data_IF_475434833015
#
_entry.id   IF_475434833015
#
_cell.length_a   1.000
_cell.length_b   1.000
_cell.length_c   1.000
_cell.angle_alpha   90.00
_cell.angle_beta   90.00
_cell.angle_gamma   90.00
#
_symmetry.space_group_name_H-M   'P 1'
#
loop_
_entity.id
_entity.type
_entity.pdbx_description
1 polymer ?
2 branched ?
3 non-polymer ?
4 non-polymer ?
5 non-polymer ?
6 non-polymer ?
7 non-polymer ?
8 water ?
#
# COMPACT_ATOMS: atom_id res chain seq x y z
N UNK A 22 4.63 22.34 34.06
CA UNK A 22 4.33 21.98 32.64
C UNK A 22 5.58 22.12 31.77
N UNK A 23 5.97 21.03 31.10
CA UNK A 23 6.86 21.06 29.91
C UNK A 23 5.94 21.23 28.71
N UNK A 24 5.87 22.43 28.09
CA UNK A 24 5.06 22.61 26.89
C UNK A 24 5.65 21.78 25.74
N UNK A 25 4.79 21.13 24.97
CA UNK A 25 5.15 20.45 23.71
C UNK A 25 4.52 21.23 22.54
N UNK A 26 5.18 21.19 21.39
CA UNK A 26 4.59 21.71 20.12
C UNK A 26 3.36 20.87 19.83
N UNK A 27 2.19 21.48 19.56
CA UNK A 27 0.99 20.70 19.24
C UNK A 27 1.17 19.86 17.97
N UNK A 28 0.49 18.73 17.95
CA UNK A 28 0.39 17.87 16.76
C UNK A 28 -0.29 18.65 15.64
N UNK A 29 0.30 18.58 14.44
CA UNK A 29 -0.31 19.20 13.23
C UNK A 29 -0.01 18.26 12.07
N UNK A 30 -0.86 18.26 11.05
CA UNK A 30 -0.53 17.52 9.81
C UNK A 30 0.77 18.12 9.25
N UNK A 31 1.66 17.27 8.77
CA UNK A 31 2.78 17.68 7.91
C UNK A 31 2.24 17.88 6.50
N UNK A 32 2.56 19.03 5.91
CA UNK A 32 2.18 19.31 4.51
C UNK A 32 3.31 18.82 3.60
N UNK A 33 2.95 18.00 2.63
CA UNK A 33 3.80 17.73 1.45
C UNK A 33 3.43 18.80 0.43
N UNK A 34 4.33 19.76 0.23
CA UNK A 34 4.00 20.99 -0.52
C UNK A 34 4.35 20.87 -2.00
N UNK A 35 3.84 21.81 -2.80
CA UNK A 35 4.20 21.87 -4.22
C UNK A 35 5.71 22.09 -4.35
N UNK A 36 6.28 22.94 -3.50
CA UNK A 36 7.73 23.19 -3.54
C UNK A 36 8.53 21.91 -3.28
N UNK A 37 8.08 21.09 -2.33
CA UNK A 37 8.73 19.77 -2.10
C UNK A 37 8.64 18.95 -3.40
N UNK A 38 7.47 18.93 -4.01
CA UNK A 38 7.23 18.09 -5.20
C UNK A 38 8.07 18.58 -6.38
N UNK A 39 8.39 19.86 -6.43
CA UNK A 39 9.26 20.38 -7.51
C UNK A 39 10.67 19.79 -7.42
N UNK A 40 11.04 19.25 -6.27
CA UNK A 40 12.36 18.60 -6.08
C UNK A 40 12.36 17.16 -6.62
N UNK A 41 11.22 16.62 -7.05
CA UNK A 41 11.20 15.19 -7.44
C UNK A 41 12.07 15.00 -8.68
N UNK A 42 13.04 14.09 -8.57
CA UNK A 42 13.98 13.77 -9.66
C UNK A 42 13.65 12.36 -10.16
N UNK A 43 13.17 12.26 -11.39
CA UNK A 43 12.78 10.97 -11.99
C UNK A 43 14.02 10.23 -12.53
N UNK A 44 15.21 10.82 -12.45
CA UNK A 44 16.45 10.34 -13.11
C UNK A 44 17.58 10.12 -12.10
N UNK A 45 17.22 9.80 -10.86
CA UNK A 45 18.21 9.62 -9.77
C UNK A 45 18.47 8.13 -9.60
N UNK A 46 19.67 7.62 -9.90
CA UNK A 46 19.88 6.18 -9.83
C UNK A 46 19.77 5.63 -8.41
N UNK A 47 19.90 6.46 -7.39
CA UNK A 47 19.80 6.02 -5.98
C UNK A 47 18.34 5.83 -5.57
N UNK A 48 17.39 6.30 -6.38
CA UNK A 48 15.94 6.25 -6.03
C UNK A 48 15.14 5.73 -7.23
N UNK A 49 15.75 4.88 -8.05
CA UNK A 49 15.08 4.27 -9.21
C UNK A 49 15.03 2.75 -9.05
N UNK A 50 13.87 2.16 -9.25
CA UNK A 50 13.73 0.68 -9.20
C UNK A 50 14.48 0.08 -10.37
N UNK A 51 15.22 -1.03 -10.16
CA UNK A 51 15.85 -1.76 -11.26
C UNK A 51 14.83 -2.13 -12.35
N UNK A 52 15.28 -2.11 -13.60
CA UNK A 52 14.44 -2.48 -14.77
C UNK A 52 13.95 -3.93 -14.64
N UNK A 53 12.65 -4.11 -14.78
CA UNK A 53 12.03 -5.45 -14.88
C UNK A 53 12.28 -5.99 -16.29
N UNK A 54 12.69 -7.25 -16.36
CA UNK A 54 12.95 -7.97 -17.64
C UNK A 54 11.62 -8.28 -18.34
N UNK A 55 11.61 -8.17 -19.67
CA UNK A 55 10.44 -8.54 -20.48
C UNK A 55 10.13 -10.02 -20.41
N UNK A 56 11.07 -10.86 -19.94
CA UNK A 56 10.91 -12.33 -19.87
C UNK A 56 10.50 -12.77 -18.45
N UNK A 57 9.91 -11.88 -17.65
CA UNK A 57 9.52 -12.22 -16.27
C UNK A 57 8.62 -13.45 -16.25
N UNK A 58 8.74 -14.29 -15.20
CA UNK A 58 7.85 -15.43 -15.01
C UNK A 58 6.51 -14.96 -14.41
N UNK A 59 5.49 -15.78 -14.56
CA UNK A 59 4.11 -15.50 -14.10
C UNK A 59 3.70 -16.59 -13.11
N UNK A 60 3.26 -16.20 -11.92
CA UNK A 60 3.09 -17.15 -10.79
C UNK A 60 1.80 -17.97 -10.93
N UNK A 61 0.82 -17.53 -11.72
CA UNK A 61 -0.45 -18.29 -11.92
C UNK A 61 -1.00 -18.08 -13.32
N UNK A 62 -1.49 -19.17 -13.93
CA UNK A 62 -2.23 -19.13 -15.22
C UNK A 62 -3.74 -19.09 -14.96
N UNK A 63 -4.17 -18.98 -13.71
CA UNK A 63 -5.61 -18.97 -13.32
C UNK A 63 -6.03 -17.61 -12.76
N UNK A 64 -5.14 -16.92 -12.05
CA UNK A 64 -5.49 -15.64 -11.37
C UNK A 64 -4.39 -14.62 -11.63
N UNK A 65 -4.81 -13.37 -11.63
CA UNK A 65 -3.93 -12.19 -11.47
C UNK A 65 -3.77 -11.92 -9.98
N UNK A 66 -2.58 -11.50 -9.57
CA UNK A 66 -2.41 -10.89 -8.23
C UNK A 66 -1.87 -9.49 -8.41
N UNK A 67 -2.05 -8.69 -7.38
CA UNK A 67 -1.35 -7.40 -7.39
C UNK A 67 -0.91 -7.11 -5.97
N UNK A 68 -1.55 -6.18 -5.27
CA UNK A 68 -1.18 -5.78 -3.89
C UNK A 68 -0.91 -7.03 -3.06
N UNK A 69 0.30 -7.12 -2.54
CA UNK A 69 0.80 -8.29 -1.78
C UNK A 69 1.07 -7.86 -0.34
N UNK A 70 0.53 -8.60 0.61
CA UNK A 70 0.47 -8.23 2.04
C UNK A 70 1.08 -9.37 2.84
N UNK A 71 2.38 -9.31 3.17
CA UNK A 71 3.01 -10.39 3.94
C UNK A 71 2.38 -10.51 5.33
N UNK A 72 2.24 -11.74 5.82
CA UNK A 72 1.85 -11.96 7.22
C UNK A 72 2.89 -11.31 8.13
N UNK A 73 2.41 -10.63 9.15
CA UNK A 73 3.30 -9.91 10.09
C UNK A 73 2.65 -9.85 11.47
N UNK A 74 3.45 -9.64 12.50
CA UNK A 74 2.90 -9.38 13.85
C UNK A 74 2.53 -7.90 13.99
N UNK A 75 2.00 -7.54 15.15
CA UNK A 75 1.47 -6.16 15.35
C UNK A 75 2.62 -5.15 15.38
N UNK A 76 3.85 -5.61 15.63
CA UNK A 76 5.05 -4.76 15.74
C UNK A 76 5.69 -4.55 14.36
N UNK A 77 5.20 -5.20 13.30
CA UNK A 77 5.71 -5.01 11.93
C UNK A 77 6.65 -6.11 11.48
N UNK A 78 6.96 -7.08 12.32
CA UNK A 78 7.89 -8.18 11.93
C UNK A 78 7.19 -9.11 10.93
N UNK A 79 7.80 -9.28 9.77
CA UNK A 79 7.33 -10.25 8.75
C UNK A 79 7.49 -11.65 9.37
N UNK A 80 6.42 -12.43 9.38
CA UNK A 80 6.36 -13.67 10.16
C UNK A 80 6.11 -14.89 9.26
N UNK A 81 6.91 -15.94 9.48
CA UNK A 81 6.58 -17.31 9.06
C UNK A 81 5.87 -18.01 10.21
N UNK A 82 5.15 -19.08 9.86
CA UNK A 82 4.43 -19.91 10.86
C UNK A 82 4.91 -21.35 10.67
N UNK A 83 5.54 -21.89 11.71
CA UNK A 83 6.14 -23.24 11.65
C UNK A 83 7.01 -23.35 10.39
N UNK A 84 7.75 -22.28 10.08
CA UNK A 84 8.71 -22.25 8.98
C UNK A 84 8.08 -21.85 7.65
N UNK A 85 6.76 -21.73 7.56
CA UNK A 85 6.05 -21.37 6.31
C UNK A 85 5.92 -19.85 6.21
N UNK A 86 6.51 -19.27 5.17
CA UNK A 86 6.19 -17.87 4.80
C UNK A 86 4.77 -17.85 4.24
N UNK A 87 4.05 -16.76 4.51
CA UNK A 87 2.64 -16.58 4.08
C UNK A 87 2.48 -15.15 3.56
N UNK A 88 1.87 -15.04 2.39
CA UNK A 88 1.44 -13.73 1.84
C UNK A 88 -0.05 -13.78 1.55
N UNK A 89 -0.71 -12.65 1.72
CA UNK A 89 -2.08 -12.41 1.25
C UNK A 89 -1.97 -11.56 -0.01
N UNK A 90 -2.84 -11.78 -0.97
CA UNK A 90 -2.84 -11.00 -2.23
C UNK A 90 -4.25 -10.55 -2.56
N UNK A 91 -4.36 -9.36 -3.11
CA UNK A 91 -5.54 -9.03 -3.92
C UNK A 91 -5.45 -9.84 -5.20
N UNK A 92 -6.57 -10.41 -5.60
CA UNK A 92 -6.62 -11.51 -6.57
C UNK A 92 -7.85 -11.35 -7.45
N UNK A 93 -7.71 -11.64 -8.73
CA UNK A 93 -8.82 -11.63 -9.68
C UNK A 93 -8.63 -12.78 -10.66
N UNK A 94 -9.73 -13.40 -11.05
CA UNK A 94 -9.67 -14.43 -12.09
C UNK A 94 -9.09 -13.86 -13.38
N UNK A 95 -8.30 -14.67 -14.06
CA UNK A 95 -8.05 -14.54 -15.51
C UNK A 95 -9.23 -15.14 -16.26
N UNK A 96 -9.66 -14.49 -17.33
CA UNK A 96 -10.91 -14.84 -18.08
C UNK A 96 -10.60 -14.95 -19.57
N UNK A 97 -9.67 -15.83 -19.98
CA UNK A 97 -9.22 -15.87 -21.38
C UNK A 97 -10.31 -16.28 -22.41
N UNK A 98 -11.42 -16.88 -21.97
CA UNK A 98 -12.50 -17.36 -22.87
C UNK A 98 -13.71 -16.43 -22.81
N UNK A 99 -13.68 -15.37 -21.99
CA UNK A 99 -14.80 -14.41 -21.88
C UNK A 99 -15.00 -13.71 -23.22
N UNK A 100 -16.21 -13.78 -23.82
CA UNK A 100 -16.48 -13.05 -25.07
C UNK A 100 -16.20 -11.55 -24.98
N UNK A 101 -16.40 -10.96 -23.80
CA UNK A 101 -16.19 -9.50 -23.56
C UNK A 101 -14.73 -9.11 -23.80
N UNK A 102 -13.81 -10.08 -23.75
CA UNK A 102 -12.35 -9.83 -23.84
C UNK A 102 -11.78 -10.36 -25.16
N UNK A 103 -12.61 -10.73 -26.11
CA UNK A 103 -12.15 -11.14 -27.46
C UNK A 103 -12.14 -9.90 -28.37
N UNK A 104 -11.01 -9.63 -29.03
CA UNK A 104 -10.83 -8.47 -29.93
C UNK A 104 -11.55 -8.75 -31.25
N UNK A 105 -11.40 -7.85 -32.24
CA UNK A 105 -12.09 -7.92 -33.56
C UNK A 105 -11.67 -9.18 -34.31
N UNK A 106 -10.44 -9.66 -34.10
CA UNK A 106 -9.89 -10.89 -34.75
C UNK A 106 -10.18 -12.12 -33.90
N UNK A 107 -10.98 -11.99 -32.83
CA UNK A 107 -11.44 -13.10 -31.98
C UNK A 107 -10.36 -13.59 -31.02
N UNK A 108 -9.36 -12.75 -30.72
CA UNK A 108 -8.23 -13.10 -29.81
C UNK A 108 -8.41 -12.40 -28.46
N UNK A 109 -8.07 -13.11 -27.39
CA UNK A 109 -8.11 -12.62 -25.98
C UNK A 109 -7.24 -11.37 -25.86
N UNK A 110 -7.81 -10.32 -25.27
CA UNK A 110 -7.13 -9.04 -24.93
C UNK A 110 -6.93 -8.98 -23.41
N UNK A 111 -5.77 -9.45 -22.94
CA UNK A 111 -5.42 -9.50 -21.49
C UNK A 111 -5.59 -8.11 -20.85
N UNK A 112 -5.35 -7.03 -21.58
CA UNK A 112 -5.38 -5.67 -20.98
C UNK A 112 -6.78 -5.38 -20.42
N UNK A 113 -7.84 -5.77 -21.13
CA UNK A 113 -9.24 -5.49 -20.68
C UNK A 113 -9.53 -6.26 -19.40
N UNK A 114 -9.10 -7.52 -19.34
CA UNK A 114 -9.30 -8.43 -18.20
C UNK A 114 -8.53 -7.89 -16.98
N UNK A 115 -7.27 -7.54 -17.18
CA UNK A 115 -6.42 -6.93 -16.14
C UNK A 115 -7.05 -5.64 -15.61
N UNK A 116 -7.53 -4.77 -16.49
CA UNK A 116 -8.11 -3.47 -16.07
C UNK A 116 -9.36 -3.69 -15.19
N UNK A 117 -10.05 -4.81 -15.37
CA UNK A 117 -11.30 -5.10 -14.63
C UNK A 117 -11.01 -5.78 -13.28
N UNK A 118 -9.75 -5.95 -12.90
CA UNK A 118 -9.42 -6.71 -11.67
C UNK A 118 -10.01 -6.04 -10.43
N UNK A 119 -10.02 -4.71 -10.37
CA UNK A 119 -10.40 -4.03 -9.12
C UNK A 119 -11.85 -4.33 -8.77
N UNK A 120 -12.71 -4.45 -9.78
CA UNK A 120 -14.15 -4.65 -9.55
C UNK A 120 -14.49 -6.06 -9.10
N UNK A 121 -13.52 -6.99 -9.15
CA UNK A 121 -13.74 -8.41 -8.78
C UNK A 121 -12.67 -8.87 -7.79
N UNK A 122 -12.05 -7.94 -7.05
CA UNK A 122 -10.91 -8.25 -6.16
C UNK A 122 -11.36 -9.10 -4.98
N UNK A 123 -10.57 -10.12 -4.66
CA UNK A 123 -10.75 -10.95 -3.45
C UNK A 123 -9.39 -11.25 -2.83
N UNK A 124 -9.40 -11.52 -1.53
CA UNK A 124 -8.19 -11.91 -0.77
C UNK A 124 -7.90 -13.39 -1.01
N UNK A 125 -6.70 -13.70 -1.47
CA UNK A 125 -6.15 -15.08 -1.46
C UNK A 125 -4.95 -15.09 -0.51
N UNK A 126 -4.49 -16.30 -0.18
CA UNK A 126 -3.19 -16.49 0.49
C UNK A 126 -2.35 -17.46 -0.33
N UNK A 127 -1.06 -17.37 -0.11
CA UNK A 127 0.02 -18.18 -0.72
C UNK A 127 1.04 -18.50 0.34
N UNK A 128 1.83 -19.55 0.13
CA UNK A 128 2.80 -19.98 1.16
C UNK A 128 4.02 -20.60 0.51
N UNK A 129 5.10 -20.63 1.27
CA UNK A 129 6.39 -21.19 0.81
C UNK A 129 7.35 -21.32 1.99
N UNK A 130 8.17 -22.37 2.00
CA UNK A 130 9.22 -22.51 3.05
C UNK A 130 10.48 -21.74 2.64
N UNK A 131 10.51 -21.10 1.47
CA UNK A 131 11.73 -20.38 1.00
C UNK A 131 11.49 -18.86 0.89
N UNK A 132 10.28 -18.38 1.15
CA UNK A 132 10.00 -16.94 0.96
C UNK A 132 9.90 -16.57 -0.51
N UNK A 133 9.78 -17.51 -1.42
CA UNK A 133 9.54 -17.27 -2.86
C UNK A 133 8.98 -18.55 -3.48
N UNK A 134 8.74 -18.55 -4.78
CA UNK A 134 8.19 -19.75 -5.47
C UNK A 134 6.89 -20.14 -4.76
N UNK A 135 6.01 -19.17 -4.61
CA UNK A 135 4.78 -19.25 -3.80
C UNK A 135 3.85 -20.32 -4.33
N UNK A 136 3.25 -21.03 -3.38
CA UNK A 136 2.19 -22.04 -3.63
C UNK A 136 0.85 -21.37 -3.33
N UNK A 137 -0.08 -21.48 -4.27
CA UNK A 137 -1.41 -20.85 -4.09
C UNK A 137 -2.21 -21.60 -3.02
N UNK A 138 -2.85 -20.87 -2.11
CA UNK A 138 -3.71 -21.42 -1.04
C UNK A 138 -5.19 -21.22 -1.30
N UNK A 139 -5.57 -20.24 -2.11
CA UNK A 139 -6.97 -19.95 -2.47
C UNK A 139 -7.54 -18.83 -1.65
N UNK A 140 -8.85 -18.67 -1.75
CA UNK A 140 -9.57 -17.54 -1.13
C UNK A 140 -9.46 -17.66 0.39
N UNK A 141 -9.33 -16.53 1.07
CA UNK A 141 -9.24 -16.49 2.56
C UNK A 141 -10.65 -16.65 3.13
N UNK A 142 -11.60 -15.88 2.62
CA UNK A 142 -13.00 -15.91 3.07
C UNK A 142 -13.82 -16.69 2.06
N UNK A 143 -14.61 -17.62 2.56
CA UNK A 143 -15.52 -18.41 1.72
C UNK A 143 -16.59 -17.52 1.08
N UNK A 144 -17.22 -18.04 0.04
CA UNK A 144 -18.36 -17.39 -0.66
C UNK A 144 -19.42 -17.02 0.40
N UNK A 145 -19.89 -15.78 0.37
CA UNK A 145 -21.00 -15.31 1.23
C UNK A 145 -20.51 -14.57 2.46
N UNK A 146 -19.22 -14.68 2.83
CA UNK A 146 -18.71 -14.07 4.09
C UNK A 146 -18.53 -12.56 3.89
N UNK A 147 -17.86 -12.15 2.82
CA UNK A 147 -17.57 -10.71 2.59
C UNK A 147 -18.88 -9.97 2.40
N UNK A 148 -19.15 -8.88 3.16
CA UNK A 148 -20.41 -8.15 3.02
C UNK A 148 -20.49 -7.27 1.78
N UNK A 149 -19.33 -6.99 1.17
CA UNK A 149 -19.24 -6.05 0.03
C UNK A 149 -18.90 -6.79 -1.24
N UNK A 150 -18.94 -6.10 -2.37
CA UNK A 150 -18.64 -6.73 -3.67
C UNK A 150 -17.14 -6.99 -3.79
N UNK A 151 -16.31 -6.14 -3.19
CA UNK A 151 -14.86 -6.22 -3.40
C UNK A 151 -14.17 -6.24 -2.04
N UNK A 152 -13.04 -6.92 -2.00
CA UNK A 152 -12.08 -6.86 -0.90
C UNK A 152 -10.84 -6.14 -1.41
N UNK A 153 -10.59 -4.94 -0.90
CA UNK A 153 -9.37 -4.17 -1.22
C UNK A 153 -8.38 -4.29 -0.06
N UNK A 154 -7.25 -3.63 -0.17
CA UNK A 154 -6.04 -4.03 0.56
C UNK A 154 -6.13 -3.72 2.05
N UNK A 155 -5.23 -4.35 2.77
CA UNK A 155 -5.06 -4.14 4.22
C UNK A 155 -3.85 -4.89 4.71
N UNK A 156 -3.98 -5.47 5.90
CA UNK A 156 -2.85 -6.07 6.61
C UNK A 156 -3.32 -7.33 7.35
N UNK A 157 -2.65 -8.47 7.13
CA UNK A 157 -2.89 -9.69 7.92
C UNK A 157 -1.97 -9.70 9.14
N UNK A 158 -2.55 -9.57 10.33
CA UNK A 158 -1.80 -9.50 11.60
C UNK A 158 -1.89 -10.84 12.33
N UNK A 159 -0.76 -11.50 12.44
CA UNK A 159 -0.64 -12.73 13.26
C UNK A 159 -0.65 -12.33 14.74
N UNK A 160 -1.60 -12.87 15.52
CA UNK A 160 -1.88 -12.39 16.91
C UNK A 160 -1.14 -13.20 17.96
N UNK A 161 -0.99 -14.51 17.76
CA UNK A 161 -0.60 -15.40 18.87
C UNK A 161 -0.17 -16.77 18.36
N UNK A 162 0.30 -17.60 19.29
CA UNK A 162 0.83 -18.95 19.00
C UNK A 162 -0.30 -19.96 18.80
N UNK A 163 -1.57 -19.56 18.89
CA UNK A 163 -2.73 -20.37 18.41
C UNK A 163 -2.90 -20.18 16.90
N UNK A 164 -2.17 -19.25 16.29
CA UNK A 164 -2.26 -18.97 14.84
C UNK A 164 -3.44 -18.08 14.51
N UNK A 165 -4.02 -17.39 15.50
CA UNK A 165 -5.13 -16.46 15.23
C UNK A 165 -4.58 -15.26 14.43
N UNK A 166 -5.33 -14.85 13.42
CA UNK A 166 -4.98 -13.72 12.52
C UNK A 166 -6.17 -12.76 12.50
N UNK A 167 -5.90 -11.47 12.69
CA UNK A 167 -6.85 -10.40 12.34
C UNK A 167 -6.46 -9.90 10.94
N UNK A 168 -7.32 -10.11 9.96
CA UNK A 168 -7.11 -9.55 8.62
C UNK A 168 -7.88 -8.24 8.58
N UNK A 169 -7.14 -7.14 8.61
CA UNK A 169 -7.69 -5.79 8.43
C UNK A 169 -7.73 -5.54 6.94
N UNK A 170 -8.85 -5.08 6.39
CA UNK A 170 -8.89 -4.84 4.93
C UNK A 170 -9.92 -3.76 4.66
N UNK A 171 -10.11 -3.47 3.38
CA UNK A 171 -11.08 -2.44 2.94
C UNK A 171 -12.25 -3.15 2.27
N UNK A 172 -13.43 -3.05 2.86
CA UNK A 172 -14.67 -3.63 2.29
C UNK A 172 -15.26 -2.57 1.36
N UNK A 173 -15.31 -2.85 0.06
CA UNK A 173 -15.65 -1.82 -0.95
C UNK A 173 -16.88 -2.25 -1.73
N UNK A 174 -17.89 -1.37 -1.70
CA UNK A 174 -19.13 -1.37 -2.51
C UNK A 174 -20.21 -2.18 -1.83
N UNK A 175 -21.26 -1.55 -1.25
CA UNK A 175 -21.41 -0.11 -1.12
C UNK A 175 -20.36 0.47 -0.15
N UNK A 176 -19.95 1.70 -0.43
CA UNK A 176 -19.05 2.46 0.44
C UNK A 176 -17.62 1.94 0.40
N UNK A 177 -16.81 2.45 1.29
CA UNK A 177 -15.43 1.98 1.50
C UNK A 177 -15.20 2.05 2.99
N UNK A 178 -15.10 0.90 3.62
CA UNK A 178 -15.09 0.79 5.09
C UNK A 178 -13.85 0.02 5.51
N UNK A 179 -13.14 0.51 6.50
CA UNK A 179 -12.07 -0.28 7.14
C UNK A 179 -12.75 -1.29 8.05
N UNK A 180 -12.42 -2.56 7.82
CA UNK A 180 -13.03 -3.72 8.53
C UNK A 180 -11.91 -4.66 8.98
N UNK A 181 -12.28 -5.62 9.82
CA UNK A 181 -11.36 -6.73 10.11
C UNK A 181 -12.16 -8.03 10.22
N UNK A 182 -11.47 -9.13 9.98
CA UNK A 182 -12.05 -10.48 10.14
C UNK A 182 -10.99 -11.37 10.80
N UNK A 183 -11.41 -12.07 11.85
CA UNK A 183 -10.56 -13.01 12.62
C UNK A 183 -10.64 -14.39 11.99
N UNK A 184 -9.50 -15.02 11.85
CA UNK A 184 -9.45 -16.45 11.50
C UNK A 184 -8.18 -17.03 12.05
N UNK A 185 -7.76 -18.16 11.51
CA UNK A 185 -6.62 -18.91 12.05
C UNK A 185 -5.84 -19.51 10.89
N UNK A 186 -4.53 -19.52 11.01
CA UNK A 186 -3.65 -20.26 10.09
C UNK A 186 -3.33 -21.62 10.71
N UNK A 187 -3.38 -22.65 9.87
CA UNK A 187 -3.06 -24.03 10.28
C UNK A 187 -2.02 -24.54 9.31
N UNK A 188 -0.95 -25.16 9.81
CA UNK A 188 0.09 -25.72 8.93
C UNK A 188 0.20 -27.23 9.11
N UNK A 189 0.60 -27.87 8.03
CA UNK A 189 1.15 -29.24 8.06
C UNK A 189 2.49 -29.24 7.34
N UNK A 190 3.16 -30.38 7.28
CA UNK A 190 4.43 -30.44 6.53
C UNK A 190 4.19 -30.31 5.02
N UNK A 191 2.96 -30.34 4.54
CA UNK A 191 2.65 -30.21 3.09
C UNK A 191 2.21 -28.79 2.72
N UNK A 192 1.71 -28.00 3.68
CA UNK A 192 1.23 -26.66 3.32
C UNK A 192 0.45 -26.00 4.43
N UNK A 193 -0.29 -24.98 4.03
CA UNK A 193 -0.95 -24.03 4.95
C UNK A 193 -2.42 -23.92 4.55
N UNK A 194 -3.28 -23.78 5.55
CA UNK A 194 -4.71 -23.49 5.33
C UNK A 194 -5.09 -22.27 6.16
N UNK A 195 -6.09 -21.53 5.68
CA UNK A 195 -6.70 -20.40 6.41
C UNK A 195 -8.13 -20.79 6.76
N UNK A 196 -8.44 -20.87 8.06
CA UNK A 196 -9.75 -21.38 8.55
C UNK A 196 -10.46 -20.35 9.42
N UNK A 197 -11.78 -20.37 9.40
CA UNK A 197 -12.60 -19.65 10.38
C UNK A 197 -12.74 -18.17 10.10
N UNK A 198 -12.40 -17.69 8.91
CA UNK A 198 -12.56 -16.24 8.57
C UNK A 198 -14.02 -16.02 8.17
N UNK A 199 -14.89 -15.80 9.16
CA UNK A 199 -16.36 -15.94 8.99
C UNK A 199 -17.14 -14.68 9.34
N UNK A 200 -16.59 -13.78 10.16
CA UNK A 200 -17.39 -12.65 10.71
C UNK A 200 -16.63 -11.35 10.47
N UNK A 201 -17.05 -10.61 9.46
CA UNK A 201 -16.42 -9.31 9.14
C UNK A 201 -17.01 -8.25 10.08
N UNK A 202 -16.12 -7.48 10.72
CA UNK A 202 -16.48 -6.45 11.71
C UNK A 202 -16.15 -5.06 11.14
N UNK A 203 -17.13 -4.17 11.13
CA UNK A 203 -16.95 -2.78 10.69
C UNK A 203 -16.12 -2.03 11.75
N UNK A 204 -15.05 -1.36 11.33
CA UNK A 204 -14.24 -0.53 12.27
C UNK A 204 -14.52 0.96 12.09
N UNK A 205 -14.40 1.48 10.88
CA UNK A 205 -14.70 2.92 10.63
C UNK A 205 -14.73 3.17 9.13
N UNK A 206 -15.35 4.31 8.81
CA UNK A 206 -15.41 4.86 7.44
C UNK A 206 -15.11 6.35 7.51
N UNK A 207 -15.02 7.00 6.36
CA UNK A 207 -14.75 8.45 6.32
C UNK A 207 -15.84 9.20 7.11
N UNK A 208 -15.41 10.22 7.84
CA UNK A 208 -16.30 10.99 8.76
C UNK A 208 -16.88 12.27 8.13
N UNK A 209 -16.15 12.92 7.22
CA UNK A 209 -16.63 14.14 6.54
C UNK A 209 -16.11 15.43 7.15
N UNK A 210 -15.51 15.40 8.34
CA UNK A 210 -14.92 16.61 8.96
C UNK A 210 -13.39 16.55 8.86
N UNK A 211 -12.82 15.36 9.04
CA UNK A 211 -11.36 15.14 8.92
C UNK A 211 -11.06 14.48 7.58
N UNK A 212 -11.76 13.40 7.25
CA UNK A 212 -11.55 12.64 6.00
C UNK A 212 -12.75 12.81 5.09
N UNK A 213 -12.46 13.00 3.81
CA UNK A 213 -13.49 13.22 2.79
C UNK A 213 -14.37 11.98 2.62
N UNK A 214 -15.65 12.21 2.41
CA UNK A 214 -16.65 11.14 2.17
C UNK A 214 -17.01 11.02 0.70
N UNK A 215 -17.71 9.93 0.37
CA UNK A 215 -18.23 9.75 -0.99
C UNK A 215 -19.23 10.85 -1.34
N UNK A 216 -20.03 11.32 -0.38
CA UNK A 216 -20.99 12.44 -0.59
C UNK A 216 -20.22 13.69 -1.02
N UNK A 217 -19.04 13.89 -0.45
CA UNK A 217 -18.23 15.07 -0.80
C UNK A 217 -17.50 14.87 -2.13
N UNK A 218 -17.18 13.63 -2.49
CA UNK A 218 -16.34 13.32 -3.67
C UNK A 218 -16.62 11.90 -4.11
N UNK A 219 -17.20 11.69 -5.31
CA UNK A 219 -17.44 10.32 -5.76
C UNK A 219 -16.15 9.51 -5.94
N UNK A 220 -15.02 10.20 -6.06
CA UNK A 220 -13.70 9.59 -6.29
C UNK A 220 -12.87 9.55 -5.00
N UNK A 221 -13.51 9.73 -3.85
CA UNK A 221 -12.80 9.72 -2.55
C UNK A 221 -12.04 8.42 -2.37
N UNK A 222 -10.93 8.48 -1.65
CA UNK A 222 -10.19 7.29 -1.18
C UNK A 222 -10.44 7.11 0.31
N UNK A 223 -10.60 5.86 0.72
CA UNK A 223 -10.63 5.48 2.14
C UNK A 223 -10.28 3.99 2.16
N UNK A 224 -9.02 3.67 2.38
CA UNK A 224 -8.55 2.30 2.14
C UNK A 224 -7.19 2.05 2.76
N UNK A 225 -6.76 0.80 2.67
CA UNK A 225 -5.36 0.37 2.92
C UNK A 225 -5.01 0.49 4.39
N UNK A 226 -5.78 -0.12 5.31
CA UNK A 226 -5.44 -0.07 6.72
C UNK A 226 -4.12 -0.79 7.06
N UNK A 227 -3.31 -0.13 7.86
CA UNK A 227 -2.00 -0.61 8.33
C UNK A 227 -1.94 -0.42 9.85
N UNK A 228 -2.42 -1.40 10.63
CA UNK A 228 -2.38 -1.33 12.08
C UNK A 228 -0.96 -1.59 12.57
N UNK A 229 -0.63 -0.98 13.70
CA UNK A 229 0.70 -1.20 14.31
C UNK A 229 0.65 -0.82 15.77
N UNK A 230 1.56 -1.43 16.52
CA UNK A 230 1.86 -1.02 17.90
C UNK A 230 2.98 0.00 17.83
N UNK A 231 2.75 1.18 18.38
CA UNK A 231 3.77 2.23 18.46
C UNK A 231 4.91 1.74 19.33
N UNK A 232 6.16 1.68 18.83
CA UNK A 232 7.26 1.17 19.65
C UNK A 232 7.54 2.01 20.90
N UNK A 233 7.20 3.30 20.92
CA UNK A 233 7.48 4.19 22.07
C UNK A 233 6.39 4.01 23.13
N UNK A 234 5.13 4.20 22.78
CA UNK A 234 3.99 4.25 23.75
C UNK A 234 3.43 2.84 23.99
N UNK A 235 3.59 1.93 23.03
CA UNK A 235 2.95 0.61 23.06
C UNK A 235 1.46 0.66 22.73
N UNK A 236 0.93 1.82 22.37
CA UNK A 236 -0.49 1.96 21.98
C UNK A 236 -0.69 1.44 20.55
N UNK A 237 -1.90 1.01 20.25
CA UNK A 237 -2.26 0.50 18.91
C UNK A 237 -2.84 1.64 18.08
N UNK A 238 -2.28 1.84 16.90
CA UNK A 238 -2.74 2.84 15.93
C UNK A 238 -2.93 2.15 14.59
N UNK A 239 -3.42 2.90 13.61
CA UNK A 239 -3.66 2.35 12.25
C UNK A 239 -3.55 3.48 11.24
N UNK A 240 -2.67 3.33 10.26
CA UNK A 240 -2.63 4.25 9.10
C UNK A 240 -3.68 3.84 8.08
N UNK A 241 -4.11 4.77 7.24
CA UNK A 241 -4.93 4.46 6.07
C UNK A 241 -4.79 5.60 5.08
N UNK A 242 -5.16 5.34 3.84
CA UNK A 242 -5.26 6.39 2.80
C UNK A 242 -6.60 7.07 2.91
N UNK A 243 -6.60 8.40 2.84
CA UNK A 243 -7.83 9.18 2.69
C UNK A 243 -7.63 10.37 1.79
N UNK A 244 -8.66 11.19 1.77
CA UNK A 244 -8.61 12.54 1.18
C UNK A 244 -8.98 13.53 2.26
N UNK A 245 -8.43 14.75 2.16
CA UNK A 245 -8.78 15.81 3.15
C UNK A 245 -10.27 16.15 3.02
N UNK A 246 -10.97 16.15 4.14
CA UNK A 246 -12.42 16.43 4.15
C UNK A 246 -12.75 17.75 3.45
N UNK A 247 -13.88 17.74 2.80
CA UNK A 247 -14.47 18.91 2.13
C UNK A 247 -15.03 18.53 0.79
N UNK A 248 -16.01 19.27 0.33
CA UNK A 248 -16.60 19.03 -1.01
C UNK A 248 -15.49 19.07 -2.05
N UNK A 249 -15.53 18.15 -2.99
CA UNK A 249 -14.58 18.16 -4.13
C UNK A 249 -14.62 19.53 -4.80
N UNK A 250 -13.45 20.11 -5.03
CA UNK A 250 -13.35 21.43 -5.67
C UNK A 250 -13.38 22.58 -4.67
N UNK A 251 -13.64 22.35 -3.38
CA UNK A 251 -13.76 23.46 -2.39
C UNK A 251 -12.42 23.79 -1.74
N UNK A 252 -11.46 22.88 -1.80
CA UNK A 252 -10.15 23.06 -1.14
C UNK A 252 -9.43 24.24 -1.79
N UNK A 253 -8.52 24.83 -1.04
CA UNK A 253 -7.71 25.95 -1.54
C UNK A 253 -6.24 25.61 -1.39
N UNK A 254 -5.49 25.83 -2.46
CA UNK A 254 -4.01 25.74 -2.42
C UNK A 254 -3.54 27.12 -1.96
N UNK A 255 -3.32 27.25 -0.66
CA UNK A 255 -2.83 28.49 -0.06
C UNK A 255 -1.32 28.47 0.05
N UNK A 256 -0.76 29.48 0.75
CA UNK A 256 0.69 29.59 0.87
C UNK A 256 1.36 28.33 1.45
N UNK A 257 0.71 27.67 2.41
CA UNK A 257 1.32 26.49 3.06
C UNK A 257 1.33 25.29 2.11
N UNK A 258 0.28 25.13 1.30
CA UNK A 258 0.22 24.02 0.31
C UNK A 258 1.17 24.28 -0.85
N UNK A 259 1.31 25.54 -1.26
CA UNK A 259 2.26 25.90 -2.33
C UNK A 259 3.69 25.67 -1.82
N UNK A 260 3.93 26.10 -0.58
CA UNK A 260 5.29 26.08 -0.01
C UNK A 260 6.23 27.07 -0.67
N UNK A 261 7.51 26.85 -0.49
CA UNK A 261 8.55 27.84 -0.88
C UNK A 261 8.95 27.63 -2.36
N UNK A 262 8.00 27.87 -3.24
CA UNK A 262 8.23 27.70 -4.71
C UNK A 262 9.13 28.84 -5.19
N UNK A 263 9.92 28.53 -6.23
CA UNK A 263 10.82 29.53 -6.82
C UNK A 263 10.08 30.43 -7.78
N UNK A 264 10.73 31.54 -8.18
CA UNK A 264 10.11 32.49 -9.09
C UNK A 264 9.61 31.81 -10.37
N UNK A 265 8.39 32.14 -10.76
CA UNK A 265 7.74 31.61 -11.97
C UNK A 265 6.91 30.36 -11.70
N UNK A 266 6.97 29.82 -10.47
CA UNK A 266 6.28 28.56 -10.12
C UNK A 266 5.12 28.80 -9.15
N UNK A 267 4.53 29.99 -9.18
CA UNK A 267 3.48 30.38 -8.22
C UNK A 267 2.10 29.86 -8.64
N UNK A 268 1.88 29.49 -9.91
CA UNK A 268 0.54 29.12 -10.43
C UNK A 268 0.23 27.69 -9.98
N UNK A 269 -0.80 27.53 -9.16
CA UNK A 269 -1.23 26.20 -8.67
C UNK A 269 -2.20 25.55 -9.67
N UNK A 270 -2.60 26.25 -10.73
CA UNK A 270 -3.55 25.71 -11.70
C UNK A 270 -4.82 25.23 -11.01
N UNK A 271 -5.29 24.05 -11.39
CA UNK A 271 -6.51 23.45 -10.81
C UNK A 271 -6.11 22.34 -9.81
N UNK A 272 -4.96 22.50 -9.16
CA UNK A 272 -4.41 21.46 -8.26
C UNK A 272 -5.19 21.37 -6.95
N UNK A 273 -6.16 22.24 -6.70
CA UNK A 273 -7.03 22.12 -5.51
C UNK A 273 -7.94 20.89 -5.63
N UNK A 274 -8.03 20.28 -6.80
CA UNK A 274 -8.74 18.99 -7.00
C UNK A 274 -7.91 17.80 -6.51
N UNK A 275 -6.64 17.96 -6.19
CA UNK A 275 -5.80 16.85 -5.67
C UNK A 275 -5.67 17.01 -4.16
N UNK A 276 -6.17 16.07 -3.36
CA UNK A 276 -6.36 16.28 -1.91
C UNK A 276 -6.01 15.02 -1.11
N UNK A 277 -4.98 14.29 -1.52
CA UNK A 277 -4.63 13.06 -0.79
C UNK A 277 -4.16 13.33 0.62
N UNK A 278 -4.35 12.38 1.51
CA UNK A 278 -3.75 12.44 2.85
C UNK A 278 -3.51 11.03 3.39
N UNK A 279 -2.60 10.97 4.33
CA UNK A 279 -2.37 9.76 5.16
C UNK A 279 -3.08 10.00 6.48
N UNK A 280 -4.10 9.20 6.75
CA UNK A 280 -4.86 9.24 8.00
C UNK A 280 -4.29 8.31 9.04
N UNK A 281 -4.74 8.53 10.25
CA UNK A 281 -4.37 7.67 11.40
C UNK A 281 -5.58 7.58 12.35
N UNK A 282 -5.72 6.40 12.95
CA UNK A 282 -6.74 6.10 13.97
C UNK A 282 -6.01 5.48 15.16
N UNK A 283 -6.65 5.54 16.32
CA UNK A 283 -6.11 4.96 17.57
C UNK A 283 -7.12 3.97 18.13
N UNK A 284 -6.61 2.91 18.74
CA UNK A 284 -7.47 1.91 19.37
C UNK A 284 -7.59 2.18 20.86
N UNK A 285 -8.79 1.96 21.40
CA UNK A 285 -9.11 2.08 22.84
C UNK A 285 -8.74 0.79 23.60
N UNK A 286 -8.20 -0.23 22.92
CA UNK A 286 -7.92 -1.55 23.54
C UNK A 286 -6.70 -2.21 22.86
N UNK A 287 -6.21 -3.33 23.43
CA UNK A 287 -5.03 -4.06 22.90
C UNK A 287 -5.43 -5.03 21.78
N UNK A 288 -6.74 -5.17 21.53
CA UNK A 288 -7.31 -6.23 20.64
C UNK A 288 -7.68 -5.65 19.28
N UNK A 289 -7.53 -4.35 19.09
CA UNK A 289 -7.86 -3.72 17.79
C UNK A 289 -9.35 -3.76 17.51
N UNK A 290 -10.20 -3.61 18.53
CA UNK A 290 -11.68 -3.74 18.35
C UNK A 290 -12.35 -2.37 18.15
N UNK A 291 -12.03 -1.39 18.99
CA UNK A 291 -12.77 -0.10 19.01
C UNK A 291 -11.81 1.02 18.65
N UNK A 292 -12.05 1.69 17.53
CA UNK A 292 -11.13 2.68 16.94
C UNK A 292 -11.72 4.09 16.96
N UNK A 293 -10.84 5.05 17.11
CA UNK A 293 -11.16 6.50 17.05
C UNK A 293 -10.34 7.15 15.94
N UNK A 294 -10.99 7.86 15.04
CA UNK A 294 -10.28 8.61 13.98
C UNK A 294 -9.55 9.81 14.58
N UNK A 295 -8.32 10.00 14.13
CA UNK A 295 -7.53 11.20 14.46
C UNK A 295 -7.36 12.00 13.19
N UNK A 296 -6.96 13.29 13.32
CA UNK A 296 -6.66 14.08 12.14
C UNK A 296 -5.48 13.55 11.36
N UNK A 297 -5.34 13.92 10.07
CA UNK A 297 -4.31 13.31 9.25
C UNK A 297 -2.88 13.59 9.70
N UNK A 298 -1.99 12.68 9.35
CA UNK A 298 -0.54 12.81 9.63
C UNK A 298 0.11 13.62 8.53
N UNK A 299 -0.23 13.36 7.27
CA UNK A 299 0.41 13.99 6.08
C UNK A 299 -0.71 14.40 5.15
N UNK A 300 -0.66 15.63 4.64
CA UNK A 300 -1.63 16.08 3.63
C UNK A 300 -0.88 16.54 2.38
N UNK A 301 -1.51 16.41 1.22
CA UNK A 301 -0.89 16.67 -0.09
C UNK A 301 -1.85 17.45 -0.99
N UNK A 302 -2.60 18.38 -0.41
CA UNK A 302 -3.50 19.27 -1.18
C UNK A 302 -2.68 20.10 -2.17
N UNK A 303 -3.05 20.05 -3.44
CA UNK A 303 -2.33 20.71 -4.52
C UNK A 303 -1.15 19.91 -5.05
N UNK A 304 -0.90 18.72 -4.49
CA UNK A 304 0.32 17.94 -4.80
C UNK A 304 -0.03 16.57 -5.35
N UNK A 305 -0.83 15.77 -4.67
CA UNK A 305 -1.19 14.44 -5.21
C UNK A 305 -2.53 14.02 -4.62
N UNK A 306 -3.38 13.46 -5.45
CA UNK A 306 -4.70 12.99 -4.98
C UNK A 306 -4.61 11.64 -4.24
N UNK A 307 -3.55 10.88 -4.46
CA UNK A 307 -3.51 9.47 -3.99
C UNK A 307 -2.20 9.21 -3.26
N UNK A 308 -2.28 9.24 -1.94
CA UNK A 308 -1.19 8.81 -1.03
C UNK A 308 -1.60 7.42 -0.54
N UNK A 309 -1.30 6.41 -1.33
CA UNK A 309 -1.84 5.05 -1.11
C UNK A 309 -0.96 4.26 -0.17
N UNK A 310 -1.54 3.16 0.32
CA UNK A 310 -0.80 2.13 1.07
C UNK A 310 0.21 2.73 2.05
N UNK A 311 -0.21 3.60 2.98
CA UNK A 311 0.73 4.13 3.95
C UNK A 311 1.21 3.07 4.93
N UNK A 312 2.49 3.07 5.23
CA UNK A 312 3.06 2.07 6.16
C UNK A 312 4.35 2.57 6.79
N UNK A 313 4.68 2.04 7.94
CA UNK A 313 5.87 2.45 8.71
C UNK A 313 7.00 1.45 8.63
N UNK A 314 8.22 1.96 8.66
CA UNK A 314 9.41 1.28 9.20
C UNK A 314 9.89 2.07 10.40
N UNK A 315 10.14 1.42 11.52
CA UNK A 315 10.75 2.02 12.71
C UNK A 315 12.24 1.68 12.68
N UNK A 316 13.09 2.70 12.62
CA UNK A 316 14.55 2.49 12.55
C UNK A 316 15.27 3.67 13.21
N UNK A 317 16.31 3.39 13.99
CA UNK A 317 17.19 4.43 14.57
C UNK A 317 16.36 5.40 15.44
N UNK A 318 15.28 4.92 16.08
CA UNK A 318 14.40 5.73 16.94
C UNK A 318 13.54 6.70 16.13
N UNK A 319 13.49 6.52 14.81
CA UNK A 319 12.72 7.39 13.89
C UNK A 319 11.55 6.60 13.29
N UNK A 320 10.62 7.36 12.73
CA UNK A 320 9.40 6.89 12.05
C UNK A 320 9.55 7.17 10.57
N UNK A 321 9.72 6.14 9.76
CA UNK A 321 9.81 6.25 8.30
C UNK A 321 8.44 5.90 7.76
N UNK A 322 7.73 6.86 7.20
CA UNK A 322 6.34 6.74 6.74
C UNK A 322 6.37 6.73 5.21
N UNK A 323 6.04 5.58 4.64
CA UNK A 323 6.05 5.38 3.17
C UNK A 323 4.62 5.44 2.65
N UNK A 324 4.49 5.84 1.40
CA UNK A 324 3.20 5.88 0.70
C UNK A 324 3.51 5.67 -0.78
N UNK A 325 2.56 5.08 -1.48
CA UNK A 325 2.71 4.75 -2.91
C UNK A 325 1.84 5.72 -3.69
N UNK A 326 2.35 6.21 -4.81
CA UNK A 326 1.56 7.16 -5.61
C UNK A 326 1.85 7.01 -7.09
N UNK A 327 1.05 7.72 -7.87
CA UNK A 327 1.08 7.66 -9.35
C UNK A 327 1.55 8.99 -9.94
N UNK A 328 2.25 8.91 -11.06
CA UNK A 328 2.48 10.07 -11.94
C UNK A 328 1.16 10.78 -12.24
N UNK A 329 0.12 10.02 -12.58
CA UNK A 329 -1.12 10.58 -13.15
C UNK A 329 -1.95 11.30 -12.09
N UNK A 330 -1.69 11.10 -10.79
CA UNK A 330 -2.50 11.74 -9.72
C UNK A 330 -1.79 12.98 -9.15
N UNK A 331 -0.67 13.40 -9.72
CA UNK A 331 -0.04 14.67 -9.34
C UNK A 331 -0.92 15.87 -9.66
N UNK A 332 -0.75 16.91 -8.87
CA UNK A 332 -1.35 18.23 -9.13
C UNK A 332 -0.91 18.81 -10.46
N UNK A 333 -1.73 19.67 -11.07
CA UNK A 333 -1.32 20.48 -12.25
C UNK A 333 0.05 21.09 -12.02
N UNK A 334 0.91 21.09 -13.04
CA UNK A 334 2.21 21.77 -13.00
C UNK A 334 3.28 20.98 -12.26
N UNK A 335 2.93 19.78 -11.78
CA UNK A 335 3.89 18.90 -11.08
C UNK A 335 3.93 17.54 -11.76
N UNK A 336 5.06 16.87 -11.65
CA UNK A 336 5.11 15.46 -12.07
C UNK A 336 6.20 14.72 -11.30
N UNK A 337 6.11 13.43 -11.41
CA UNK A 337 7.02 12.49 -10.79
C UNK A 337 6.59 11.09 -11.19
N UNK A 338 7.37 10.09 -10.77
CA UNK A 338 7.12 8.72 -11.19
C UNK A 338 6.08 8.03 -10.30
N UNK A 339 5.52 6.95 -10.85
CA UNK A 339 4.85 5.96 -9.99
C UNK A 339 5.90 5.38 -9.06
N UNK A 340 5.52 5.07 -7.84
CA UNK A 340 6.41 4.36 -6.93
C UNK A 340 6.28 4.80 -5.50
N UNK A 341 7.35 4.61 -4.75
CA UNK A 341 7.39 4.80 -3.28
C UNK A 341 7.85 6.22 -2.99
N UNK A 342 7.08 6.87 -2.13
CA UNK A 342 7.41 8.18 -1.55
C UNK A 342 7.49 7.97 -0.05
N UNK A 343 8.09 8.91 0.66
CA UNK A 343 8.16 8.75 2.11
C UNK A 343 8.71 9.95 2.83
N UNK A 344 8.57 9.88 4.13
CA UNK A 344 8.81 10.99 5.07
C UNK A 344 9.42 10.41 6.33
N UNK A 345 10.15 11.20 7.09
CA UNK A 345 10.75 10.74 8.35
C UNK A 345 10.47 11.75 9.47
N UNK A 346 10.24 11.26 10.66
CA UNK A 346 10.05 12.05 11.89
C UNK A 346 10.75 11.37 13.05
N UNK A 347 11.15 12.14 14.05
CA UNK A 347 11.58 11.60 15.35
C UNK A 347 10.36 11.12 16.16
N UNK A 348 9.16 11.55 15.80
CA UNK A 348 7.92 11.33 16.60
C UNK A 348 6.81 10.76 15.72
N UNK A 349 5.97 9.90 16.30
CA UNK A 349 4.83 9.35 15.55
C UNK A 349 3.99 10.49 14.95
N UNK A 350 3.73 11.55 15.70
CA UNK A 350 2.82 12.62 15.25
C UNK A 350 3.57 13.80 14.64
N UNK A 351 4.82 13.57 14.21
CA UNK A 351 5.54 14.56 13.41
C UNK A 351 6.36 15.50 14.27
N UNK A 352 6.97 16.52 13.67
CA UNK A 352 6.82 16.83 12.24
C UNK A 352 7.63 15.88 11.34
N UNK A 353 7.09 15.58 10.18
CA UNK A 353 7.75 14.75 9.15
C UNK A 353 8.45 15.65 8.14
N UNK A 354 9.56 15.17 7.59
CA UNK A 354 10.22 15.85 6.44
C UNK A 354 10.32 14.89 5.28
N UNK A 355 10.29 15.35 4.03
CA UNK A 355 10.32 14.45 2.88
C UNK A 355 11.68 13.77 2.74
N UNK A 356 11.66 12.45 2.53
CA UNK A 356 12.91 11.72 2.27
C UNK A 356 13.55 12.19 0.96
N UNK A 357 14.86 12.33 1.03
CA UNK A 357 15.68 12.77 -0.11
C UNK A 357 15.34 14.21 -0.53
N UNK A 358 14.67 14.97 0.32
CA UNK A 358 14.32 16.38 0.02
C UNK A 358 12.98 16.49 -0.68
N UNK A 359 12.64 15.56 -1.59
CA UNK A 359 11.43 15.65 -2.44
C UNK A 359 10.29 14.78 -1.92
N UNK A 360 10.64 13.71 -1.23
CA UNK A 360 9.71 12.63 -0.87
C UNK A 360 9.96 11.39 -1.70
N UNK A 361 10.61 11.45 -2.85
CA UNK A 361 10.74 10.24 -3.71
C UNK A 361 11.78 9.29 -3.10
N UNK A 362 11.36 8.03 -2.92
CA UNK A 362 12.19 6.94 -2.38
C UNK A 362 12.53 5.93 -3.50
N UNK A 363 11.53 5.49 -4.25
CA UNK A 363 11.79 4.44 -5.27
C UNK A 363 10.81 4.64 -6.43
N UNK A 364 11.28 5.32 -7.46
CA UNK A 364 10.46 5.60 -8.64
C UNK A 364 10.67 4.57 -9.72
N UNK A 365 9.62 4.27 -10.48
CA UNK A 365 9.79 3.44 -11.68
C UNK A 365 10.70 4.16 -12.66
N UNK A 366 11.54 3.43 -13.39
CA UNK A 366 12.38 4.07 -14.41
C UNK A 366 11.49 4.65 -15.49
N UNK A 367 11.81 5.87 -16.00
CA UNK A 367 10.98 6.50 -17.03
C UNK A 367 10.81 5.69 -18.32
N UNK A 368 11.74 4.79 -18.63
CA UNK A 368 11.65 3.89 -19.81
C UNK A 368 10.59 2.79 -19.59
N UNK A 369 10.26 2.46 -18.34
CA UNK A 369 9.24 1.45 -17.98
C UNK A 369 8.41 2.01 -16.84
N UNK A 370 7.65 3.09 -17.11
CA UNK A 370 7.08 3.89 -16.03
C UNK A 370 6.02 3.16 -15.20
N UNK A 371 5.44 2.09 -15.75
CA UNK A 371 4.36 1.33 -15.10
C UNK A 371 4.83 -0.09 -14.78
N UNK A 372 6.14 -0.33 -14.69
CA UNK A 372 6.61 -1.73 -14.56
C UNK A 372 6.11 -2.35 -13.26
N UNK A 373 6.02 -1.59 -12.16
CA UNK A 373 5.61 -2.16 -10.86
C UNK A 373 4.70 -1.18 -10.12
N UNK A 374 3.97 -1.72 -9.16
CA UNK A 374 3.17 -0.88 -8.26
C UNK A 374 2.92 -1.60 -6.93
N UNK A 375 2.22 -0.90 -6.04
CA UNK A 375 1.79 -1.34 -4.70
C UNK A 375 3.00 -1.83 -3.90
N UNK A 376 4.08 -1.07 -3.96
CA UNK A 376 5.30 -1.41 -3.22
C UNK A 376 5.02 -1.48 -1.72
N UNK A 377 5.82 -2.30 -1.04
CA UNK A 377 5.75 -2.44 0.43
C UNK A 377 7.17 -2.56 0.94
N UNK A 378 7.58 -1.54 1.70
CA UNK A 378 8.93 -1.46 2.31
C UNK A 378 8.87 -2.17 3.66
N UNK A 379 9.61 -3.26 3.76
CA UNK A 379 9.63 -4.06 4.99
C UNK A 379 10.76 -3.61 5.90
N UNK A 380 10.71 -3.92 7.21
CA UNK A 380 11.70 -3.37 8.13
C UNK A 380 13.14 -3.82 7.91
N UNK A 381 13.31 -4.90 7.15
CA UNK A 381 14.64 -5.43 6.77
C UNK A 381 15.16 -4.72 5.52
N UNK A 382 14.47 -3.66 5.05
CA UNK A 382 14.87 -2.87 3.87
C UNK A 382 14.41 -3.48 2.55
N UNK A 383 13.84 -4.67 2.56
CA UNK A 383 13.40 -5.27 1.28
C UNK A 383 12.05 -4.68 0.88
N UNK A 384 11.93 -4.37 -0.40
CA UNK A 384 10.72 -3.75 -0.98
C UNK A 384 10.14 -4.73 -2.00
N UNK A 385 8.94 -5.18 -1.71
CA UNK A 385 8.21 -6.07 -2.64
C UNK A 385 7.22 -5.22 -3.44
N UNK A 386 7.02 -5.59 -4.68
CA UNK A 386 6.03 -4.94 -5.57
C UNK A 386 5.54 -5.97 -6.58
N UNK A 387 4.45 -5.67 -7.26
CA UNK A 387 3.92 -6.54 -8.33
C UNK A 387 4.21 -5.89 -9.68
N UNK A 388 4.31 -6.71 -10.72
CA UNK A 388 4.52 -6.26 -12.11
C UNK A 388 3.18 -5.86 -12.72
N UNK A 389 3.12 -4.66 -13.27
CA UNK A 389 1.92 -4.17 -13.98
C UNK A 389 2.16 -4.30 -15.49
N UNK A 390 2.89 -3.36 -16.10
CA UNK A 390 3.05 -3.31 -17.57
C UNK A 390 4.52 -3.08 -17.92
N UNK A 391 5.09 -3.94 -18.74
CA UNK A 391 6.52 -3.89 -19.12
C UNK A 391 6.59 -3.77 -20.63
N UNK A 392 7.20 -2.71 -21.18
CA UNK A 392 7.34 -2.60 -22.64
C UNK A 392 8.27 -3.70 -23.18
N UNK A 393 7.95 -4.20 -24.37
CA UNK A 393 8.73 -5.28 -25.05
C UNK A 393 9.09 -4.85 -26.47
N UNK A 394 8.87 -3.57 -26.80
CA UNK A 394 9.09 -2.99 -28.13
C UNK A 394 8.51 -1.59 -28.19
N UNK A 395 8.48 -0.99 -29.39
CA UNK A 395 8.04 0.41 -29.62
C UNK A 395 6.55 0.55 -29.26
N UNK A 396 5.74 -0.44 -29.64
CA UNK A 396 4.26 -0.43 -29.48
C UNK A 396 3.79 -1.55 -28.55
N UNK A 397 4.62 -2.53 -28.24
CA UNK A 397 4.20 -3.79 -27.56
C UNK A 397 4.55 -3.75 -26.06
N UNK A 398 3.75 -4.42 -25.25
CA UNK A 398 4.02 -4.56 -23.80
C UNK A 398 3.38 -5.85 -23.29
N UNK A 399 3.87 -6.29 -22.12
CA UNK A 399 3.36 -7.46 -21.39
C UNK A 399 2.70 -6.98 -20.11
N UNK A 400 1.60 -7.61 -19.74
CA UNK A 400 0.92 -7.45 -18.43
C UNK A 400 1.50 -8.49 -17.46
N UNK A 401 1.72 -8.08 -16.21
CA UNK A 401 2.23 -8.96 -15.14
C UNK A 401 1.12 -9.64 -14.37
N UNK A 402 0.60 -8.95 -13.36
CA UNK A 402 -0.32 -9.59 -12.40
C UNK A 402 0.40 -10.68 -11.64
N UNK A 403 1.69 -10.47 -11.36
CA UNK A 403 2.60 -11.44 -10.73
C UNK A 403 3.67 -10.64 -9.97
N UNK A 404 4.44 -11.29 -9.12
CA UNK A 404 5.41 -10.56 -8.27
C UNK A 404 6.59 -10.04 -9.09
N UNK A 405 7.06 -8.85 -8.73
CA UNK A 405 8.27 -8.25 -9.30
C UNK A 405 9.47 -8.68 -8.48
N UNK A 406 10.70 -8.47 -9.01
CA UNK A 406 11.90 -8.64 -8.19
C UNK A 406 11.81 -7.76 -6.95
N UNK A 407 12.15 -8.32 -5.79
CA UNK A 407 12.31 -7.57 -4.54
C UNK A 407 13.58 -6.72 -4.65
N UNK A 408 13.59 -5.54 -4.06
CA UNK A 408 14.82 -4.73 -4.07
C UNK A 408 15.08 -4.20 -2.66
N UNK A 409 16.35 -4.23 -2.28
CA UNK A 409 16.81 -3.73 -0.97
C UNK A 409 17.09 -2.23 -1.07
N UNK A 410 16.55 -1.52 -0.09
CA UNK A 410 16.92 -0.08 0.10
C UNK A 410 17.49 0.08 1.49
N UNK A 411 18.24 1.16 1.65
CA UNK A 411 18.80 1.55 2.95
C UNK A 411 18.20 2.90 3.33
N UNK A 412 17.77 3.02 4.58
CA UNK A 412 17.25 4.28 5.16
C UNK A 412 18.38 4.84 6.00
N UNK A 413 18.75 6.09 5.74
CA UNK A 413 19.87 6.71 6.47
C UNK A 413 19.49 8.16 6.76
N UNK A 414 19.12 8.48 7.99
CA UNK A 414 18.66 9.85 8.27
C UNK A 414 17.48 10.19 7.38
N UNK A 415 17.55 11.30 6.65
CA UNK A 415 16.48 11.72 5.73
C UNK A 415 16.85 11.38 4.28
N UNK A 416 17.68 10.36 4.08
CA UNK A 416 18.05 9.85 2.74
C UNK A 416 17.62 8.38 2.63
N UNK A 417 17.42 7.98 1.39
CA UNK A 417 17.31 6.53 1.06
C UNK A 417 18.21 6.22 -0.11
N UNK A 418 18.61 4.95 -0.22
CA UNK A 418 19.51 4.46 -1.28
C UNK A 418 19.08 3.07 -1.73
N UNK A 419 18.95 2.89 -3.03
CA UNK A 419 18.67 1.54 -3.58
C UNK A 419 19.99 0.76 -3.63
N UNK A 420 19.95 -0.49 -3.17
CA UNK A 420 21.21 -1.29 -2.96
C UNK A 420 21.37 -2.49 -3.88
N UNK A 421 20.34 -3.26 -4.04
CA UNK A 421 20.50 -4.67 -4.52
C UNK A 421 19.16 -5.29 -4.92
N UNK A 422 19.14 -5.97 -6.06
CA UNK A 422 17.94 -6.66 -6.58
C UNK A 422 17.98 -8.14 -6.19
N UNK A 423 16.83 -8.66 -5.81
CA UNK A 423 16.61 -10.05 -5.38
C UNK A 423 15.60 -10.69 -6.31
N UNK A 424 15.28 -11.95 -6.05
CA UNK A 424 14.43 -12.75 -6.96
C UNK A 424 12.99 -12.21 -6.94
N UNK A 425 12.24 -12.61 -7.95
CA UNK A 425 10.79 -12.34 -8.07
C UNK A 425 10.11 -12.75 -6.77
N UNK A 426 9.34 -11.86 -6.18
CA UNK A 426 8.47 -12.18 -5.05
C UNK A 426 9.21 -12.66 -3.81
N UNK A 427 10.49 -12.31 -3.66
CA UNK A 427 11.27 -12.74 -2.49
C UNK A 427 10.83 -11.96 -1.26
N UNK A 428 10.25 -12.60 -0.28
CA UNK A 428 9.68 -12.01 0.95
C UNK A 428 10.10 -12.89 2.11
N UNK A 429 11.37 -12.83 2.55
CA UNK A 429 11.81 -13.70 3.64
C UNK A 429 11.24 -13.27 4.97
N UNK A 430 11.10 -14.19 5.93
CA UNK A 430 10.57 -13.85 7.24
C UNK A 430 11.66 -13.16 8.08
N UNK A 431 11.19 -12.33 9.01
CA UNK A 431 12.03 -11.73 10.06
C UNK A 431 11.95 -12.54 11.35
N UNK A 432 10.78 -13.12 11.63
CA UNK A 432 10.55 -14.00 12.81
C UNK A 432 9.83 -15.24 12.32
N UNK A 433 9.99 -16.29 13.09
CA UNK A 433 9.16 -17.50 12.94
C UNK A 433 8.34 -17.64 14.22
N UNK A 434 7.09 -18.05 14.05
CA UNK A 434 6.15 -18.23 15.18
C UNK A 434 5.75 -19.70 15.19
N UNK A 435 5.88 -20.32 16.37
CA UNK A 435 5.46 -21.72 16.55
C UNK A 435 3.95 -21.72 16.83
N UNK A 436 3.19 -22.37 15.95
CA UNK A 436 1.71 -22.40 16.01
C UNK A 436 1.21 -23.81 16.24
N UNK A 437 0.34 -23.94 17.25
CA UNK A 437 -0.42 -25.17 17.57
C UNK A 437 -1.79 -24.74 18.12
N UNK A 438 -2.81 -25.57 17.91
CA UNK A 438 -4.22 -25.33 18.34
C UNK A 438 -4.91 -26.68 18.57
X LIG B 1 -5.28 0.90 -6.90
X LIG B 1 -4.84 2.13 -7.68
X LIG B 1 -5.69 3.35 -7.37
X LIG B 1 -7.15 3.03 -7.57
X LIG B 1 -7.53 1.81 -6.78
X LIG B 1 -8.97 1.41 -7.07
X LIG B 1 -3.50 2.47 -7.35
X LIG B 1 -5.35 4.40 -8.26
X LIG B 1 -7.94 4.15 -7.14
X LIG B 1 -6.69 0.69 -7.12
X LIG B 1 -9.18 1.18 -8.47
X LIG B 2 -3.03 -0.29 -5.23
X LIG B 2 -4.49 -0.08 -4.82
X LIG B 2 -4.83 0.06 -3.32
X LIG B 2 -6.23 -0.56 -3.22
X LIG B 2 -6.17 -1.65 -4.31
X LIG B 2 -7.45 -1.93 -5.15
X LIG B 2 -2.92 -1.30 -6.27
X LIG B 2 -4.98 1.08 -5.51
X LIG B 2 -4.52 1.41 -2.85
X LIG B 2 -6.60 -1.20 -1.90
X LIG B 2 -5.16 -1.26 -5.23
X LIG B 2 -7.28 -2.96 -6.17
X LIG C 1 -17.48 -9.02 -12.30
X LIG C 1 -16.91 -7.73 -11.95
X LIG C 1 -18.61 -8.87 -13.17
X LIG C 1 -17.90 -9.68 -11.08
X LIG C 1 -16.46 -9.84 -12.93
X LIG D 1 -19.70 -5.52 8.73
X LIG D 1 -20.40 -6.64 8.23
X LIG D 1 -18.84 -4.91 7.69
X LIG D 1 -19.66 -4.13 6.82
X LIG D 1 -18.89 -3.36 5.88
X LIG D 1 -19.82 -2.58 5.02
X LIG D 1 -23.35 -4.62 3.80
X LIG D 1 -22.58 -3.81 2.93
X LIG D 1 -21.75 -2.79 3.66
X LIG D 1 -20.73 -3.46 4.40
X LIG E 1 15.98 -11.05 -12.71
X LIG E 1 15.80 -12.39 -12.31
X LIG E 1 16.09 -10.11 -11.55
X LIG E 1 16.05 -10.83 -10.32
X LIG E 1 17.22 -11.61 -10.08
X LIG E 1 18.05 -11.00 -9.00
X LIG E 1 18.83 -11.96 -8.31
X LIG F 1 -24.60 -8.16 -12.74
X LIG F 1 -24.25 -7.42 -13.91
X LIG F 1 -23.98 -8.28 -15.12
X LIG F 1 -22.87 -9.15 -14.91
X LIG F 1 -22.86 -10.25 -15.82
X LIG F 1 -22.57 -11.56 -15.14
X LIG F 1 -21.18 -11.70 -14.89
X LIG F 1 -20.86 -12.96 -14.31
X LIG F 1 -19.49 -12.90 -13.70
X LIG F 1 -18.53 -13.21 -14.70
X LIG F 1 -17.19 -12.99 -14.26
X LIG F 1 -16.28 -13.01 -15.45
X LIG F 1 -16.57 -11.91 -16.28
X LIG F 1 -15.66 -11.82 -17.39
X LIG F 1 -16.06 -10.70 -18.27
X LIG F 1 -16.21 -9.52 -17.48
X LIG F 1 -16.30 -8.35 -18.29
X LIG F 1 -16.33 -7.16 -17.40
X LIG F 1 -17.53 -7.16 -16.63
X LIG F 1 -17.47 -6.26 -15.53
X LIG F 1 -18.81 -6.19 -14.89
X LIG F 1 -19.69 -5.42 -15.71
X LIG F 1 -20.99 -5.28 -15.14
X LIG F 1 -21.90 -4.60 -16.11
X LIG F 1 -21.35 -3.40 -16.60
X LIG G 1 -14.13 5.22 -5.99
X LIG G 1 -12.88 5.38 -6.62
X LIG G 1 -14.26 3.88 -5.32
X LIG G 1 -14.74 2.91 -6.25
X LIG G 1 -14.95 1.63 -5.66
X LIG G 1 -15.15 0.58 -6.73
X LIG G 1 -11.95 0.40 -9.34
X LIG G 1 -13.20 -0.12 -9.80
X LIG G 1 -14.18 -0.38 -8.68
X LIG G 1 -14.16 0.71 -7.76
X LIG H 1 16.72 -14.26 -3.17
X LIG H 1 17.05 -13.43 -4.28
X LIG H 1 17.59 -15.49 -3.11
X LIG H 1 17.46 -16.22 -4.33
X LIG H 1 17.24 -16.40 -1.94
X LIG H 1 16.04 -17.12 -2.20
X LIG I 1 0.78 -11.00 -21.96
X LIG I 1 0.64 -9.63 -21.61
X LIG I 1 1.68 -11.82 -21.04
X LIG I 1 2.35 -11.03 -20.07
X LIG I 1 0.97 -12.95 -20.33
X LIG I 1 1.87 -13.67 -19.49
X LIG J 1 9.87 -28.24 10.22
X LIG J 1 9.63 -29.65 10.18
X LIG J 1 9.77 -27.62 8.83
X LIG J 1 8.45 -27.82 8.31
X LIG J 1 10.09 -26.14 8.82
X LIG J 1 11.47 -25.87 9.10
X LIG K 1 13.71 13.54 11.47
X LIG K 1 12.80 14.36 10.73
X LIG K 1 15.12 13.61 10.92
X LIG K 1 16.05 13.69 12.00
X LIG K 1 15.49 12.46 10.00
X LIG K 1 16.87 12.10 10.07
X LIG L 1 -14.14 -22.50 8.20
X LIG L 1 -13.98 -23.33 9.35
X LIG L 1 -13.07 -22.77 7.17
X LIG L 1 -12.85 -24.17 7.04
X LIG L 1 -13.37 -22.21 5.81
X LIG L 1 -12.20 -21.62 5.23
X LIG M 1 19.03 -9.65 2.83
X LIG M 1 19.45 -8.29 2.81
X LIG M 1 18.20 -9.97 4.06
X LIG M 1 17.45 -8.82 4.43
X LIG M 1 17.27 -11.15 3.86
X LIG M 1 16.68 -11.57 5.09
X LIG N 1 1.15 -33.54 8.49
X LIG N 1 2.23 -33.10 7.67
X LIG N 1 1.56 -33.50 9.93
X LIG N 1 2.70 -34.33 10.13
X LIG N 1 1.85 -32.08 10.38
X LIG N 1 2.67 -32.06 11.54
#
# INVERSE_FOLDING_TARGET
MSELYQAKSETRSTITSSLKGIQPYKPTKATIWSRADALKVNEYDPTTTQPLVSGDFPVMSDEVFIWNTMPLRDIDGNIASVNGWSVIFTLTADRNPTAPEYQDEQGNYDITLDWNDRHGRAKMYFWYSRTGKDWIIGGRVMAEGVSPTAREWAGTPVLLNERGEIDLYYTAVTPGATVVKVRGRVVTTENGVEMVGFKKVKSLFEADGKMYQTESQNPYWAFRDPCPFRDPKSGKLYMLFEGNVAGERGSHVVGPDELGDVPPGYEDAGNSHFQTGCIGIAVCRDEDGDDWELLPPLITAVGVNDQTERPHFVFQDGKYYLFTISHKFTYGDGLTGPDGVYGFVSENLFGPYVPLNGSGLVLGNPPSQPYQTYSHYVMPNGLVTSFIDSVPTGEDSYRIGGTEAPTVLIKLKGAQTFVLEEFDYGYIPPMIDVKVEHHHHHH
GLC C1 C2 C3 C4 C5 C6 O2 O3 O4 O5 O6
FRU C1 C2 C3 C4 C5 C6 O1 O2 O3 O4 O5 O6
SO4 S O1 O2 O3 O4
PGE C1 O1 C2 O2 C3 C4 O4 C6 C5 O3
PEG C1 O1 C2 O2 C3 C4 O4
PE8 O1 C2 C3 O4 C5 C6 O7 C8 C9 O10 C11 C12 O13 C14 C15 O16 C17 C18 O19 C20 C21 O22 C23 C24 O25
PGE C1 O1 C2 O2 C3 C4 O4 C6 C5 O3
GOL C1 O1 C2 O2 C3 O3
GOL C1 O1 C2 O2 C3 O3
GOL C1 O1 C2 O2 C3 O3
GOL C1 O1 C2 O2 C3 O3
GOL C1 O1 C2 O2 C3 O3
GOL C1 O1 C2 O2 C3 O3
GOL C1 O1 C2 O2 C3 O3
#
